data_IF_044532019462
#
_entry.id   IF_044532019462
#
_cell.length_a   1.000
_cell.length_b   1.000
_cell.length_c   1.000
_cell.angle_alpha   90.00
_cell.angle_beta   90.00
_cell.angle_gamma   90.00
#
_symmetry.space_group_name_H-M   'P 1'
#
loop_
_entity.id
_entity.type
_entity.pdbx_description
1 polymer ?
#
# COMPACT_ATOMS: atom_id res chain seq x y z
N UNK A 1 17.83 -20.93 -7.49
CA UNK A 1 17.89 -20.29 -7.38
C UNK A 1 17.02 -19.67 -7.76
N UNK A 2 16.98 -19.48 -7.56
CA UNK A 2 16.68 -18.97 -7.94
C UNK A 2 15.72 -18.34 -7.96
N UNK A 3 14.69 -18.36 -8.42
CA UNK A 3 13.34 -17.92 -8.35
C UNK A 3 13.34 -16.99 -7.93
N UNK A 4 13.14 -16.39 -6.64
CA UNK A 4 13.43 -15.71 -5.91
C UNK A 4 11.97 -14.88 -6.48
N UNK A 5 11.97 -14.62 -7.64
CA UNK A 5 11.18 -13.31 -7.79
C UNK A 5 9.73 -13.59 -7.60
N UNK A 6 9.56 -14.98 -7.30
CA UNK A 6 8.14 -15.48 -7.13
C UNK A 6 7.00 -14.20 -5.51
N UNK A 7 8.11 -13.66 -5.10
CA UNK A 7 7.81 -12.85 -4.10
C UNK A 7 6.95 -11.38 -4.51
N UNK A 8 6.51 -11.15 -5.32
CA UNK A 8 6.11 -9.76 -6.07
C UNK A 8 5.15 -10.37 -6.47
N UNK A 9 4.11 -9.22 -6.32
CA UNK A 9 2.64 -9.84 -6.67
C UNK A 9 2.07 -8.32 -6.92
N UNK A 10 1.53 -8.08 -8.21
CA UNK A 10 0.70 -6.96 -8.10
C UNK A 10 -0.63 -6.99 -8.91
N UNK A 11 -1.36 -6.42 -8.18
CA UNK A 11 -3.25 -6.34 -7.74
C UNK A 11 -3.78 -5.39 -8.56
N UNK A 12 -4.63 -5.19 -8.94
CA UNK A 12 -5.59 -4.74 -9.83
C UNK A 12 -6.98 -4.63 -9.20
N UNK A 13 -7.71 -3.52 -9.44
CA UNK A 13 -9.23 -3.29 -8.58
C UNK A 13 -9.65 -4.44 -9.00
N UNK A 14 -10.08 -4.94 -10.63
CA UNK A 14 -10.85 -5.89 -10.63
C UNK A 14 -10.10 -7.25 -10.68
N UNK A 15 -8.90 -7.52 -9.92
CA UNK A 15 -8.37 -8.56 -9.50
C UNK A 15 -9.24 -8.82 -8.10
N UNK A 16 -10.20 -8.18 -7.92
CA UNK A 16 -10.17 -8.41 -6.04
C UNK A 16 -10.73 -9.86 -5.04
N UNK A 17 -11.44 -10.64 -6.64
CA UNK A 17 -11.86 -11.50 -6.23
C UNK A 17 -11.44 -12.79 -6.09
N UNK A 18 -9.83 -13.36 -6.26
CA UNK A 18 -9.92 -14.51 -6.79
C UNK A 18 -9.49 -14.96 -5.49
N UNK A 19 -10.01 -16.25 -5.57
CA UNK A 19 -9.95 -17.26 -3.98
C UNK A 19 -8.41 -17.99 -4.43
N UNK A 20 -8.23 -18.10 -5.45
CA UNK A 20 -6.64 -18.62 -5.47
C UNK A 20 -5.16 -17.83 -5.57
N UNK A 21 -5.83 -16.73 -5.05
CA UNK A 21 -4.63 -15.79 -4.86
C UNK A 21 -4.83 -14.76 -4.34
N UNK A 22 -4.79 -14.72 -2.75
CA UNK A 22 -4.84 -13.90 -1.69
C UNK A 22 -4.12 -12.78 -1.86
N UNK A 23 -4.64 -11.61 -1.51
CA UNK A 23 -3.90 -10.54 -1.10
C UNK A 23 -2.59 -10.17 -0.35
N UNK A 24 -1.53 -9.61 -0.68
CA UNK A 24 -0.44 -9.59 0.20
C UNK A 24 -0.90 -9.06 1.36
N UNK A 25 -0.62 -8.99 2.71
CA UNK A 25 -0.72 -8.22 3.83
C UNK A 25 0.81 -7.59 4.00
N UNK A 26 0.71 -6.21 4.18
CA UNK A 26 1.64 -5.32 4.18
C UNK A 26 1.95 -5.72 5.77
N UNK A 27 2.78 -5.78 6.14
CA UNK A 27 3.33 -4.77 7.67
C UNK A 27 3.18 -3.48 8.10
N UNK A 28 1.74 -3.27 8.16
CA UNK A 28 1.74 -1.95 8.90
C UNK A 28 0.23 -1.89 9.38
N UNK A 29 0.02 -0.84 10.54
CA UNK A 29 -1.50 -0.99 10.77
C UNK A 29 -1.55 0.73 10.94
N UNK A 30 -3.12 0.32 10.63
CA UNK A 30 -3.49 2.22 10.58
C UNK A 30 -2.98 3.05 11.56
N UNK A 31 -2.70 2.94 12.93
CA UNK A 31 -2.31 3.55 13.87
C UNK A 31 -0.89 4.02 13.44
N UNK A 32 0.26 2.77 12.84
CA UNK A 32 1.19 3.63 12.97
C UNK A 32 1.30 4.37 11.72
N UNK A 33 0.25 4.61 10.70
CA UNK A 33 0.32 4.97 9.64
C UNK A 33 -0.16 6.68 10.24
N UNK A 34 -1.36 6.73 11.06
CA UNK A 34 -1.56 7.85 11.32
C UNK A 34 -0.52 8.40 12.48
N UNK A 35 0.46 7.38 13.07
CA UNK A 35 1.45 8.34 13.84
C UNK A 35 2.45 8.78 12.88
N UNK A 36 2.78 8.04 11.83
CA UNK A 36 3.99 8.59 11.21
C UNK A 36 3.56 9.65 10.08
N UNK A 37 2.45 9.52 9.58
CA UNK A 37 2.55 10.27 8.77
C UNK A 37 1.48 11.82 8.92
N UNK A 38 1.10 11.29 10.16
CA UNK A 38 -0.07 12.74 10.93
C UNK A 38 -1.60 12.29 10.18
N UNK A 39 -2.42 13.18 11.46
CA UNK A 39 -3.87 13.31 11.17
C UNK A 39 -4.11 13.68 9.78
N UNK A 40 -3.72 14.49 9.46
CA UNK A 40 -3.93 15.42 8.22
C UNK A 40 -3.89 15.22 7.25
N UNK A 41 -2.39 14.08 6.99
CA UNK A 41 -2.51 13.62 5.70
C UNK A 41 -2.89 11.87 5.54
N UNK A 42 -2.99 11.88 6.92
CA UNK A 42 -4.04 10.33 7.21
C UNK A 42 -5.74 10.62 5.94
N UNK A 43 -6.11 12.05 6.88
CA UNK A 43 -7.38 11.94 6.40
C UNK A 43 -7.57 12.09 4.63
N UNK A 44 -6.41 13.15 4.11
CA UNK A 44 -6.34 13.12 2.95
C UNK A 44 -6.32 11.62 1.92
N UNK A 45 -5.38 11.02 2.85
CA UNK A 45 -5.24 9.41 1.88
C UNK A 45 -6.79 8.74 1.94
N UNK A 46 -7.22 8.88 3.26
CA UNK A 46 -8.74 8.21 3.12
C UNK A 46 -9.21 8.48 2.48
N UNK A 47 -9.38 10.04 1.91
CA UNK A 47 -10.24 9.90 0.56
C UNK A 47 -10.06 9.60 -0.69
N UNK A 48 -8.27 9.99 -0.84
CA UNK A 48 -8.16 9.37 -2.03
C UNK A 48 -8.38 7.83 -2.25
N UNK A 49 -8.19 6.90 -1.13
CA UNK A 49 -8.55 5.83 -1.19
C UNK A 49 -9.94 5.88 -1.36
N UNK A 50 -11.04 6.24 -0.95
CA UNK A 50 -12.39 5.75 -1.14
C UNK A 50 -12.57 5.86 -2.16
N UNK A 51 -11.98 7.33 -2.61
CA UNK A 51 -12.10 8.00 -4.41
C UNK A 51 -11.25 6.81 -5.11
N UNK A 52 -10.72 5.68 -5.03
CA UNK A 52 -10.35 5.10 -5.83
C UNK A 52 -9.55 5.03 -6.69
N UNK A 53 -8.36 6.24 -6.10
CA UNK A 53 -7.13 6.60 -6.41
C UNK A 53 -6.03 5.70 -7.08
N UNK A 54 -5.77 4.69 -6.46
CA UNK A 54 -4.81 3.50 -6.33
C UNK A 54 -5.20 2.97 -7.54
N UNK A 55 -4.62 3.04 -8.36
CA UNK A 55 -4.73 2.19 -9.48
C UNK A 55 -4.40 0.53 -9.58
N UNK A 56 -3.14 0.73 -9.18
CA UNK A 56 -2.38 -0.96 -8.86
C UNK A 56 -1.44 -0.81 -8.16
N UNK A 57 -1.15 -2.11 -7.32
CA UNK A 57 0.09 -1.89 -6.80
C UNK A 57 0.31 -3.24 -7.12
N UNK A 58 1.99 -3.62 -6.12
CA UNK A 58 2.70 -5.04 -6.19
C UNK A 58 3.02 -4.63 -5.13
N UNK A 59 3.32 -5.95 -3.65
CA UNK A 59 4.31 -5.79 -3.22
C UNK A 59 5.11 -6.85 -2.96
N UNK A 60 6.63 -6.45 -2.89
CA UNK A 60 7.34 -7.86 -2.76
C UNK A 60 8.00 -7.97 -1.37
N UNK A 61 7.46 -9.22 -0.60
CA UNK A 61 7.75 -9.54 0.45
C UNK A 61 9.16 -10.09 1.21
N UNK A 62 9.95 -10.27 0.12
CA UNK A 62 11.66 -10.13 0.44
C UNK A 62 12.18 -8.58 0.69
N UNK A 63 11.60 -7.92 0.18
CA UNK A 63 12.36 -6.30 0.39
C UNK A 63 11.50 -5.73 1.12
N UNK A 64 10.52 -6.38 1.51
CA UNK A 64 9.32 -5.22 2.54
C UNK A 64 8.86 -3.93 1.56
N UNK A 65 8.94 -4.26 0.19
CA UNK A 65 8.48 -2.82 -0.12
C UNK A 65 7.20 -2.93 -1.57
N UNK A 66 6.17 -2.34 -0.78
CA UNK A 66 5.18 -1.74 -1.71
C UNK A 66 5.39 -0.67 -2.39
N UNK A 67 4.80 -0.83 -3.99
CA UNK A 67 5.01 0.09 -5.21
C UNK A 67 3.94 -0.31 -5.86
N UNK A 68 3.51 1.35 -6.54
CA UNK A 68 1.76 1.33 -6.73
C UNK A 68 1.83 2.69 -7.07
N UNK A 69 0.95 3.01 -8.42
CA UNK A 69 0.65 3.74 -9.18
C UNK A 69 -0.53 4.92 -8.30
N UNK A 70 -0.75 5.72 -7.89
CA UNK A 70 -1.79 6.72 -7.48
C UNK A 70 -2.15 7.98 -8.53
N UNK A 71 -3.36 8.11 -8.76
CA UNK A 71 -3.39 9.07 -9.31
C UNK A 71 -3.78 10.75 -8.80
N UNK A 72 -3.38 11.76 -9.15
CA UNK A 72 -3.14 12.99 -8.53
C UNK A 72 -3.81 13.95 -9.31
N UNK A 73 -2.71 15.16 -9.06
CA UNK A 73 -3.60 16.32 -9.71
C UNK A 73 -3.00 16.21 -11.42
N UNK A 74 -2.16 15.60 -11.94
CA UNK A 74 -1.78 15.22 -13.00
C UNK A 74 -1.98 14.06 -13.53
N UNK A 75 -2.11 14.61 -15.28
CA UNK A 75 -2.50 13.48 -16.17
C UNK A 75 -1.93 11.90 -15.90
N UNK A 76 -0.50 12.08 -15.58
CA UNK A 76 0.22 11.02 -14.82
C UNK A 76 0.29 10.58 -13.72
N UNK A 77 -0.63 9.36 -13.35
CA UNK A 77 -0.43 9.16 -11.70
C UNK A 77 1.11 9.55 -11.83
N UNK A 78 1.21 9.55 -10.23
CA UNK A 78 2.63 9.17 -9.52
C UNK A 78 2.65 7.88 -9.02
N UNK A 79 3.91 7.54 -8.99
CA UNK A 79 5.06 6.50 -8.90
C UNK A 79 5.48 6.81 -7.07
N UNK A 80 4.72 5.53 -6.02
CA UNK A 80 4.77 5.92 -5.06
C UNK A 80 5.77 3.85 -4.59
N UNK A 81 6.69 4.23 -3.55
CA UNK A 81 7.14 3.40 -3.04
C UNK A 81 7.38 3.30 -1.68
N UNK A 82 7.04 2.15 -1.09
CA UNK A 82 7.09 2.18 0.47
C UNK A 82 8.02 1.44 1.17
N UNK A 83 8.53 1.29 1.90
CA UNK A 83 9.60 0.32 2.26
C UNK A 83 9.02 0.23 3.90
N UNK A 84 9.21 -1.06 4.35
CA UNK A 84 9.18 -0.85 5.61
C UNK A 84 9.89 -1.72 6.72
N UNK A 85 10.17 -1.57 7.97
CA UNK A 85 10.60 -2.00 8.62
C UNK A 85 10.55 -2.98 9.46
N UNK A 86 11.27 -3.47 9.75
CA UNK A 86 10.87 -4.10 11.21
C UNK A 86 10.78 -3.53 12.37
N UNK A 87 9.70 -3.85 13.13
CA UNK A 87 9.77 -2.74 14.67
C UNK A 87 10.69 -3.40 15.31
N UNK A 88 11.03 -1.88 15.59
CA UNK A 88 12.71 -1.58 16.23
C UNK A 88 12.27 -0.55 17.21
N UNK A 89 12.23 -1.20 18.35
CA UNK A 89 12.15 0.13 19.36
C UNK A 89 12.98 1.90 18.78
N UNK A 90 11.48 2.61 19.01
CA UNK A 90 11.54 4.16 18.07
C UNK A 90 12.25 4.38 17.25
N UNK A 91 12.44 3.50 16.25
CA UNK A 91 12.18 3.24 15.00
C UNK A 91 11.07 4.17 14.16
N UNK A 92 11.32 4.59 12.82
CA UNK A 92 9.97 4.76 11.78
C UNK A 92 9.61 3.56 11.17
N UNK A 93 8.23 3.36 11.09
CA UNK A 93 7.83 1.80 10.76
C UNK A 93 7.91 1.82 8.67
N UNK A 94 8.29 3.05 8.50
CA UNK A 94 7.99 2.98 7.03
C UNK A 94 8.82 3.96 6.72
N UNK A 95 9.45 4.23 5.15
CA UNK A 95 9.96 5.25 4.13
C UNK A 95 9.14 5.31 3.29
N UNK A 96 8.66 6.51 2.62
CA UNK A 96 7.64 6.73 1.64
C UNK A 96 8.48 7.38 0.63
N UNK A 97 7.97 6.97 -0.33
CA UNK A 97 8.29 8.10 -1.74
C UNK A 97 7.51 8.39 -3.00
N UNK A 98 7.71 9.21 -3.34
CA UNK A 98 6.23 9.55 -3.92
C UNK A 98 6.39 10.48 -5.06
N UNK A 99 6.47 10.51 -6.70
CA UNK A 99 7.14 11.50 -7.58
C UNK A 99 6.16 12.73 -7.54
N UNK A 100 4.99 13.09 -6.17
CA UNK A 100 4.05 14.04 -6.14
C UNK A 100 5.64 15.35 -5.71
N UNK A 101 4.73 16.69 -5.61
CA UNK A 101 5.90 17.73 -4.90
C UNK A 101 6.02 17.51 -3.54
N UNK A 102 5.31 16.31 -2.71
CA UNK A 102 5.67 16.30 -1.56
C UNK A 102 6.86 15.72 -1.02
N UNK A 103 6.68 14.52 -2.23
CA UNK A 103 7.91 13.68 -2.46
C UNK A 103 7.92 12.26 -1.02
N UNK A 104 8.05 12.94 -0.01
CA UNK A 104 7.65 11.57 1.16
C UNK A 104 6.55 11.70 2.25
N UNK A 105 6.34 10.35 2.63
CA UNK A 105 5.07 10.69 3.89
C UNK A 105 3.62 11.40 3.18
N UNK A 106 3.46 11.40 1.76
CA UNK A 106 2.50 12.06 1.31
C UNK A 106 1.18 11.09 1.53
N UNK A 107 0.03 12.14 0.79
CA UNK A 107 -1.34 11.38 1.09
C UNK A 107 -1.56 10.29 0.10
N UNK A 108 -0.66 10.32 -0.82
CA UNK A 108 -0.82 9.36 -1.92
C UNK A 108 0.00 7.82 -1.48
N UNK A 109 0.55 7.75 -0.63
CA UNK A 109 1.70 6.53 0.05
C UNK A 109 0.37 6.46 1.31
N UNK A 110 -0.30 7.05 1.87
CA UNK A 110 -0.82 6.67 2.80
C UNK A 110 -2.00 6.40 1.93
N UNK A 111 -2.59 6.76 0.81
CA UNK A 111 -3.38 5.89 -0.01
C UNK A 111 -3.33 4.43 -0.39
N UNK A 112 -2.24 4.48 -0.67
CA UNK A 112 -1.85 3.09 -0.87
C UNK A 112 -1.47 1.91 -0.37
N UNK A 113 -0.73 2.34 0.76
CA UNK A 113 -1.00 1.65 2.58
C UNK A 113 -2.41 1.45 2.62
N UNK A 114 -3.11 2.25 2.67
CA UNK A 114 -4.68 2.04 2.92
C UNK A 114 -5.36 0.82 2.14
N UNK A 115 -5.37 0.93 0.86
CA UNK A 115 -5.41 0.10 0.21
C UNK A 115 -5.13 -1.37 -0.32
N UNK A 116 -3.97 -1.30 0.34
CA UNK A 116 -3.22 -2.36 0.29
C UNK A 116 -3.77 -3.27 1.55
N UNK A 117 -3.57 -2.51 2.64
CA UNK A 117 -4.49 -3.37 3.81
C UNK A 117 -6.05 -3.50 3.72
N UNK A 118 -7.07 -2.69 3.15
CA UNK A 118 -8.14 -3.06 2.84
C UNK A 118 -8.71 -4.17 1.96
N UNK A 119 -7.69 -4.51 0.79
CA UNK A 119 -7.50 -4.87 0.20
C UNK A 119 -7.33 -6.48 0.60
N UNK A 120 -6.22 -6.96 1.30
CA UNK A 120 -5.88 -8.06 2.10
C UNK A 120 -7.50 -8.32 3.15
N UNK A 121 -7.38 -7.66 3.64
CA UNK A 121 -8.95 -7.23 4.88
C UNK A 121 -10.25 -8.66 3.96
N UNK A 122 -10.18 -7.84 2.74
CA UNK A 122 -11.48 -8.24 1.73
C UNK A 122 -11.11 -9.46 1.33
N UNK A 123 -10.10 -9.84 0.86
CA UNK A 123 -9.77 -11.18 0.92
C UNK A 123 -9.64 -12.13 1.78
N UNK A 124 -8.96 -11.83 2.45
CA UNK A 124 -9.48 -12.79 3.82
C UNK A 124 -10.89 -13.15 4.36
N UNK A 125 -11.63 -12.19 4.37
CA UNK A 125 -12.90 -12.21 5.20
C UNK A 125 -13.75 -12.98 4.03
N UNK A 126 -13.48 -13.02 2.78
CA UNK A 126 -14.09 -13.73 1.31
C UNK A 126 -14.01 -15.04 1.88
N UNK A 127 -12.41 -15.50 1.98
CA UNK A 127 -11.58 -17.08 2.70
C UNK A 127 -12.38 -17.52 3.08
N UNK A 128 -12.73 -17.03 4.37
CA UNK A 128 -12.99 -17.20 5.85
C UNK A 128 -14.45 -17.48 5.82
N UNK A 129 -15.89 -17.07 4.18
CA UNK A 129 -16.95 -17.34 4.71
C UNK A 129 -17.45 -18.73 4.12
N UNK A 130 -16.19 -18.98 3.66
CA UNK A 130 -16.32 -20.31 2.77
C UNK A 130 -15.58 -21.70 3.34
#
# INVERSE_FOLDING_TARGET
MTGNKAHTRTIRDNELVSANNPFPEIPVTVPQIIRQAGHRTYQRGVAYQRNREVIRYSYDEDERTLTGLVNGSTIIPYEVTVRFFPAVSGSATFTARCTCPVLTDCKHAVALMLTALDRASVAKKALSEH
#
